data_IF_342430703524
#
_entry.id   IF_342430703524
#
_cell.length_a   1.000
_cell.length_b   1.000
_cell.length_c   1.000
_cell.angle_alpha   90.00
_cell.angle_beta   90.00
_cell.angle_gamma   90.00
#
_symmetry.space_group_name_H-M   'P 1'
#
loop_
_entity.id
_entity.type
_entity.pdbx_description
1 polymer ?
#
# COMPACT_ATOMS: atom_id res chain seq x y z
N UNK A 1 -1.65 23.67 5.13
CA UNK A 1 -1.56 22.94 5.73
C UNK A 1 -1.49 23.01 7.15
N UNK A 2 -1.70 22.20 7.71
CA UNK A 2 -1.68 21.53 9.39
C UNK A 2 -0.70 21.26 9.85
N UNK A 3 0.12 21.36 11.23
CA UNK A 3 0.62 20.37 11.80
C UNK A 3 0.27 19.35 12.55
N UNK A 4 0.02 18.85 13.41
CA UNK A 4 -0.14 17.79 14.50
C UNK A 4 0.78 18.56 15.79
N UNK A 5 0.24 18.70 17.02
CA UNK A 5 0.33 19.21 17.97
C UNK A 5 0.66 18.57 19.41
N UNK A 6 -0.62 17.59 19.00
CA UNK A 6 -0.84 16.74 20.44
C UNK A 6 -2.01 15.66 19.86
N UNK A 7 -2.32 14.89 20.95
CA UNK A 7 -3.11 14.16 20.16
C UNK A 7 -4.55 14.58 19.46
N UNK A 8 -5.27 14.54 18.42
CA UNK A 8 -6.02 15.08 17.70
C UNK A 8 -5.75 16.28 17.55
N UNK A 9 -4.55 17.19 18.30
CA UNK A 9 -4.75 18.53 18.17
C UNK A 9 -4.44 19.45 16.48
N UNK A 10 -4.38 19.62 15.91
CA UNK A 10 -3.97 20.06 14.46
C UNK A 10 -3.88 21.75 14.70
N UNK A 11 -2.75 22.40 14.57
CA UNK A 11 -2.53 23.65 14.09
C UNK A 11 -1.98 23.97 12.71
N UNK A 12 -3.05 25.03 12.37
CA UNK A 12 -2.79 25.71 10.88
C UNK A 12 -1.29 26.06 10.82
N UNK A 13 -0.45 25.84 9.47
CA UNK A 13 0.59 26.69 9.31
C UNK A 13 0.27 27.41 7.91
N UNK A 14 0.37 28.97 8.53
CA UNK A 14 0.43 29.68 7.37
C UNK A 14 1.54 29.97 6.51
N UNK A 15 3.01 29.99 7.52
CA UNK A 15 4.54 29.92 6.66
C UNK A 15 4.60 29.51 5.61
N UNK A 16 5.46 30.13 4.25
CA UNK A 16 5.57 29.41 3.31
C UNK A 16 7.03 28.85 3.30
N UNK A 17 7.49 28.68 4.49
CA UNK A 17 8.78 27.82 4.60
C UNK A 17 8.43 26.91 6.22
N UNK A 18 8.03 25.89 6.72
CA UNK A 18 8.03 25.72 7.63
C UNK A 18 8.54 24.31 8.29
N UNK A 19 9.53 23.95 9.29
CA UNK A 19 10.58 23.27 9.32
C UNK A 19 9.64 22.02 9.94
N UNK A 20 10.49 20.65 9.24
CA UNK A 20 9.83 19.44 9.47
C UNK A 20 10.90 18.64 10.60
N UNK A 21 10.71 17.96 11.25
CA UNK A 21 11.26 17.59 12.59
C UNK A 21 10.46 15.94 12.35
N UNK A 22 11.42 14.99 12.46
CA UNK A 22 11.36 13.52 13.22
C UNK A 22 10.16 13.53 14.10
N UNK A 23 9.02 12.80 13.67
CA UNK A 23 7.68 12.33 14.72
C UNK A 23 6.73 13.25 14.43
N UNK A 24 6.97 14.42 13.12
CA UNK A 24 5.86 15.39 12.71
C UNK A 24 5.09 14.55 12.02
N UNK A 25 3.34 15.08 12.13
CA UNK A 25 2.54 14.49 11.60
C UNK A 25 1.91 15.69 10.78
N UNK A 26 1.86 15.89 9.70
CA UNK A 26 1.39 16.93 8.49
C UNK A 26 0.23 16.50 7.78
N UNK A 27 -0.71 17.49 7.19
CA UNK A 27 -1.90 17.23 6.71
C UNK A 27 -2.04 18.59 5.85
N UNK A 28 -2.75 17.81 4.68
CA UNK A 28 -3.05 18.79 3.42
C UNK A 28 -4.54 18.50 3.48
N UNK A 29 -5.78 19.55 3.48
CA UNK A 29 -7.16 19.79 3.29
C UNK A 29 -6.91 19.91 1.60
N UNK A 30 -7.16 21.66 1.61
CA UNK A 30 -7.58 21.72 0.40
C UNK A 30 -6.24 22.29 -0.22
N UNK A 31 -5.99 22.22 -1.54
CA UNK A 31 -4.06 22.61 -2.49
C UNK A 31 -3.38 21.74 -2.25
N UNK A 32 -2.08 22.10 -2.99
CA UNK A 32 -0.88 20.93 -2.60
C UNK A 32 0.05 22.03 -1.50
N UNK A 33 1.54 20.59 -0.70
CA UNK A 33 2.26 21.84 -0.26
C UNK A 33 3.59 21.61 -0.68
N UNK A 34 4.69 21.90 -0.68
CA UNK A 34 5.82 21.73 -1.67
C UNK A 34 6.68 21.06 -0.31
N UNK A 35 7.40 20.20 0.07
CA UNK A 35 7.81 19.66 1.22
C UNK A 35 9.66 19.58 0.46
N UNK A 36 10.25 20.64 0.46
CA UNK A 36 11.80 20.67 0.54
C UNK A 36 12.42 19.77 1.55
N UNK A 37 12.93 18.09 1.52
CA UNK A 37 14.03 17.60 2.10
C UNK A 37 15.77 17.55 1.91
N UNK A 38 16.20 17.16 2.63
CA UNK A 38 17.72 17.21 2.79
C UNK A 38 18.28 16.83 1.35
N UNK A 39 19.02 17.19 0.71
CA UNK A 39 19.81 16.63 -0.82
C UNK A 39 19.04 16.29 -1.86
N UNK A 40 18.54 18.03 -2.38
CA UNK A 40 17.46 18.12 -3.46
C UNK A 40 16.31 17.23 -3.17
N UNK A 41 15.86 16.46 -2.01
CA UNK A 41 14.59 15.98 -2.20
C UNK A 41 13.68 16.46 -2.11
N UNK A 42 12.18 16.43 -2.41
CA UNK A 42 11.13 17.25 -2.74
C UNK A 42 10.37 15.92 -2.90
N UNK A 43 9.10 16.62 -2.20
CA UNK A 43 7.67 15.73 -1.84
C UNK A 43 6.77 16.92 -1.89
N UNK A 44 5.70 17.13 -3.36
CA UNK A 44 4.42 17.84 -3.49
C UNK A 44 3.53 16.44 -2.64
N UNK A 45 2.58 17.31 -1.56
CA UNK A 45 2.21 16.75 -1.06
C UNK A 45 0.75 17.01 -1.87
N UNK A 46 -0.44 15.98 -1.99
CA UNK A 46 -1.63 16.55 -2.33
C UNK A 46 -3.02 16.93 -1.56
N UNK A 47 -3.81 17.23 -2.25
CA UNK A 47 -4.81 16.99 -1.62
C UNK A 47 -5.48 15.81 -0.35
N UNK A 48 -5.79 16.81 0.73
CA UNK A 48 -6.07 15.15 1.70
C UNK A 48 -5.55 14.29 1.78
N UNK A 49 -4.33 14.53 2.27
CA UNK A 49 -3.17 13.77 2.42
C UNK A 49 -2.51 13.57 3.59
N UNK A 50 -1.82 13.06 4.28
CA UNK A 50 -1.58 12.92 5.84
C UNK A 50 -0.26 11.99 5.41
N UNK A 51 0.69 13.04 6.04
CA UNK A 51 2.73 12.13 5.77
C UNK A 51 3.03 12.31 7.83
N UNK A 52 3.64 10.95 8.31
CA UNK A 52 3.85 11.10 8.98
C UNK A 52 5.86 10.59 8.93
N UNK A 53 6.56 11.85 9.31
CA UNK A 53 8.03 11.66 9.58
C UNK A 53 8.60 10.87 10.34
N UNK A 54 8.48 9.16 10.30
CA UNK A 54 8.99 8.37 10.95
C UNK A 54 10.12 8.33 11.49
N UNK A 55 11.19 8.44 10.84
CA UNK A 55 12.47 8.74 11.15
C UNK A 55 13.32 9.89 10.03
N UNK A 56 14.97 10.16 10.06
CA UNK A 56 15.38 11.03 9.23
C UNK A 56 14.81 10.85 7.65
N UNK A 57 14.93 9.57 7.73
CA UNK A 57 15.05 9.11 6.14
C UNK A 57 13.70 8.16 5.97
N UNK A 58 12.73 8.11 6.57
CA UNK A 58 11.69 7.40 6.40
C UNK A 58 10.09 8.32 6.60
N UNK A 59 9.40 8.39 5.58
CA UNK A 59 8.59 8.91 5.40
C UNK A 59 6.93 8.17 5.18
N UNK A 60 6.60 7.99 5.56
CA UNK A 60 4.86 7.32 5.70
C UNK A 60 3.39 8.41 5.04
N UNK A 61 3.17 7.72 4.26
CA UNK A 61 2.07 7.69 3.59
C UNK A 61 0.96 7.40 4.54
N UNK A 62 -0.27 7.87 5.04
CA UNK A 62 -1.41 7.24 5.92
C UNK A 62 -2.50 7.68 4.87
N UNK A 63 -2.44 8.54 3.91
CA UNK A 63 -4.02 8.79 3.89
C UNK A 63 -3.08 9.68 1.93
N UNK A 64 -4.18 9.74 1.32
CA UNK A 64 -4.28 10.86 0.24
C UNK A 64 -2.98 10.41 -0.84
N UNK A 65 -1.99 11.38 -1.19
CA UNK A 65 -1.08 11.38 -2.03
C UNK A 65 -0.10 11.90 -2.36
N UNK A 66 1.12 11.77 -2.96
CA UNK A 66 1.82 12.90 -2.83
C UNK A 66 3.10 11.90 -3.77
N UNK A 67 3.26 13.23 -4.73
CA UNK A 67 4.65 13.62 -5.91
C UNK A 67 5.73 13.56 -4.97
N UNK A 68 6.72 12.69 -5.20
CA UNK A 68 8.12 12.65 -4.69
C UNK A 68 9.00 12.48 -5.97
N UNK A 69 9.84 13.54 -5.73
CA UNK A 69 11.67 13.30 -6.54
C UNK A 69 13.06 13.10 -5.76
N UNK A 70 13.59 12.10 -4.96
CA UNK A 70 14.11 11.87 -4.92
C UNK A 70 15.68 11.08 -5.66
N UNK A 71 16.89 11.19 -4.49
CA UNK A 71 17.99 11.29 -4.71
C UNK A 71 18.14 9.26 -4.54
N UNK A 72 18.48 8.20 -5.02
CA UNK A 72 18.85 7.39 -4.46
C UNK A 72 19.93 6.87 -3.95
N UNK A 73 20.95 7.71 -4.07
CA UNK A 73 22.23 7.39 -3.01
C UNK A 73 22.04 7.76 -1.38
N UNK A 74 21.14 8.25 -1.50
CA UNK A 74 20.58 8.80 0.25
C UNK A 74 19.99 7.13 1.33
N UNK A 75 19.38 6.35 -0.24
CA UNK A 75 18.12 5.60 0.67
C UNK A 75 17.01 5.76 1.85
N UNK A 76 15.93 7.40 1.05
CA UNK A 76 15.12 7.51 1.75
C UNK A 76 13.78 6.71 1.08
N UNK A 77 13.35 6.25 2.39
CA UNK A 77 12.00 5.23 2.31
C UNK A 77 11.46 5.97 2.49
N UNK A 78 9.96 5.69 1.84
CA UNK A 78 8.54 6.07 1.36
C UNK A 78 7.63 4.84 1.69
N UNK A 79 7.26 4.88 2.54
CA UNK A 79 6.26 3.92 2.88
C UNK A 79 4.87 4.22 2.74
N UNK A 80 4.11 3.30 2.49
CA UNK A 80 2.39 3.64 2.52
C UNK A 80 2.09 1.72 2.51
N UNK A 81 1.19 1.81 3.66
CA UNK A 81 0.43 0.51 4.34
C UNK A 81 1.23 -0.06 4.76
N UNK A 82 1.88 -1.56 3.95
CA UNK A 82 2.62 -1.94 4.27
C UNK A 82 3.98 -2.73 2.99
N UNK A 83 3.94 -1.20 1.95
CA UNK A 83 5.28 -1.40 1.27
C UNK A 83 6.01 -0.22 1.68
N UNK A 84 7.48 -0.81 1.20
CA UNK A 84 8.59 0.62 1.05
C UNK A 84 8.61 0.44 0.00
N UNK A 85 8.68 1.86 -0.66
CA UNK A 85 9.15 2.01 -2.06
C UNK A 85 10.76 3.33 -1.56
N UNK A 86 11.99 2.51 -2.51
CA UNK A 86 12.97 3.01 -2.67
C UNK A 86 13.21 3.84 -4.18
N UNK A 87 13.88 4.50 -4.44
CA UNK A 87 15.17 4.56 -5.49
C UNK A 87 16.03 4.01 -5.58
N UNK A 88 16.05 3.39 -6.79
CA UNK A 88 17.10 3.04 -7.23
C UNK A 88 17.92 3.20 -8.61
N UNK A 89 19.37 3.11 -8.36
CA UNK A 89 20.01 3.41 -9.48
C UNK A 89 20.10 2.74 -10.40
N UNK A 90 19.89 2.75 -11.96
CA UNK A 90 20.23 1.71 -12.49
C UNK A 90 21.51 1.13 -13.03
N UNK A 91 21.61 -0.24 -12.46
CA UNK A 91 23.14 -0.49 -12.33
C UNK A 91 23.39 -0.62 -14.37
N UNK A 92 24.41 0.67 -14.53
CA UNK A 92 24.87 0.30 -15.60
C UNK A 92 26.08 -0.60 -15.74
N UNK A 93 25.62 -1.66 -16.16
CA UNK A 93 27.13 -2.91 -16.01
C UNK A 93 27.84 -2.90 -17.12
N UNK A 94 27.75 -1.98 -18.19
CA UNK A 94 28.80 -2.32 -18.63
C UNK A 94 28.52 -0.94 -20.17
N UNK A 95 29.00 0.69 -20.02
CA UNK A 95 29.95 1.41 -20.82
C UNK A 95 30.59 2.55 -20.32
N UNK A 96 31.59 2.54 -20.76
CA UNK A 96 32.64 3.99 -19.98
C UNK A 96 32.31 5.28 -19.65
N UNK A 97 32.78 5.99 -18.73
CA UNK A 97 33.15 7.27 -18.89
C UNK A 97 32.04 7.74 -19.65
N UNK A 98 30.71 8.15 -19.91
CA UNK A 98 29.89 9.14 -19.97
C UNK A 98 29.31 9.96 -19.19
N UNK A 99 29.72 11.17 -19.07
CA UNK A 99 28.78 12.19 -18.26
C UNK A 99 28.56 11.90 -17.25
N UNK A 100 29.49 12.39 -15.41
CA UNK A 100 27.79 12.79 -14.57
C UNK A 100 27.10 13.95 -15.09
N UNK A 101 26.23 13.38 -15.76
CA UNK A 101 24.45 13.92 -16.39
C UNK A 101 23.81 14.06 -14.56
N UNK A 102 23.18 15.03 -14.22
CA UNK A 102 22.10 14.82 -13.35
C UNK A 102 21.07 14.18 -13.09
N UNK A 103 21.60 12.73 -13.69
CA UNK A 103 20.70 11.73 -14.72
C UNK A 103 20.18 10.28 -13.24
N UNK A 104 20.01 10.88 -11.95
CA UNK A 104 20.12 9.67 -11.25
C UNK A 104 19.17 10.15 -9.79
N UNK A 105 18.31 10.28 -10.74
CA UNK A 105 17.25 11.24 -9.66
C UNK A 105 15.89 10.08 -9.71
N UNK A 106 15.12 9.68 -9.17
CA UNK A 106 14.22 8.82 -9.09
C UNK A 106 12.68 9.85 -9.14
N UNK A 107 11.84 9.83 -9.76
CA UNK A 107 10.71 10.54 -9.84
C UNK A 107 9.55 10.06 -9.78
N UNK A 108 8.49 9.85 -8.82
CA UNK A 108 6.81 8.88 -9.22
C UNK A 108 5.92 9.99 -8.30
N UNK A 109 4.79 9.22 -7.77
CA UNK A 109 4.03 9.28 -7.24
C UNK A 109 3.57 7.99 -6.39
N UNK A 110 2.92 8.38 -5.44
CA UNK A 110 2.27 7.71 -4.49
C UNK A 110 1.34 8.02 -3.70
N UNK A 111 0.11 7.08 -3.98
CA UNK A 111 -1.28 7.27 -3.37
C UNK A 111 -1.76 6.40 -2.66
N UNK A 112 -2.66 6.25 -1.68
CA UNK A 112 -3.45 5.75 -1.12
C UNK A 112 -4.80 5.71 -1.59
N UNK A 113 -5.61 4.62 -2.13
CA UNK A 113 -6.88 4.69 -2.44
C UNK A 113 -8.05 4.79 -0.93
N UNK A 114 -9.66 5.28 -1.09
CA UNK A 114 -10.59 4.82 -0.13
C UNK A 114 -10.54 3.40 0.40
N UNK A 115 -10.18 2.30 -0.40
CA UNK A 115 -10.12 0.86 -0.44
C UNK A 115 -8.97 0.42 0.28
N UNK A 116 -8.13 1.61 0.38
CA UNK A 116 -6.81 1.35 0.65
C UNK A 116 -5.96 0.29 -0.11
N UNK A 117 -6.19 0.40 -1.38
CA UNK A 117 -5.42 -0.17 -2.36
C UNK A 117 -4.02 1.03 -2.29
N UNK A 118 -2.71 0.60 -3.00
CA UNK A 118 -1.58 1.29 -2.95
C UNK A 118 -1.41 1.30 -4.33
N UNK A 119 -1.25 2.84 -5.27
CA UNK A 119 -0.91 2.65 -6.65
C UNK A 119 0.40 3.35 -6.50
N UNK A 120 1.33 2.87 -6.92
CA UNK A 120 2.72 3.38 -7.32
C UNK A 120 2.78 3.72 -8.74
N UNK A 121 3.59 5.15 -9.13
CA UNK A 121 4.11 5.33 -10.31
C UNK A 121 4.63 5.91 -10.72
N UNK A 122 5.79 5.11 -11.73
CA UNK A 122 6.97 5.83 -11.94
C UNK A 122 6.72 6.67 -12.85
N UNK A 123 7.93 8.10 -12.62
CA UNK A 123 8.37 9.27 -13.79
C UNK A 123 9.37 9.45 -14.21
N UNK A 124 10.26 9.17 -13.28
CA UNK A 124 11.66 9.15 -13.63
C UNK A 124 12.43 8.25 -13.08
N UNK A 125 13.49 7.71 -13.23
CA UNK A 125 14.33 6.36 -12.49
C UNK A 125 14.00 5.40 -12.30
N UNK A 126 14.37 4.23 -11.86
CA UNK A 126 13.60 3.09 -11.59
C UNK A 126 13.20 3.08 -9.74
N UNK A 127 12.43 2.83 -10.04
CA UNK A 127 11.70 2.60 -8.16
C UNK A 127 11.84 1.09 -7.82
N UNK A 128 12.17 0.76 -6.70
CA UNK A 128 11.84 -0.62 -6.31
C UNK A 128 10.88 -0.59 -4.97
N UNK A 129 9.84 -1.84 -5.09
CA UNK A 129 8.85 -1.98 -3.88
C UNK A 129 9.32 -3.21 -3.27
N UNK A 130 9.37 -2.36 -2.14
CA UNK A 130 9.85 -3.82 -0.84
C UNK A 130 8.45 -4.11 -0.27
N UNK A 131 8.29 -5.37 0.71
CA UNK A 131 7.81 -5.35 1.55
C UNK A 131 8.11 -4.95 3.23
N UNK A 132 7.38 -5.59 4.33
CA UNK A 132 8.03 -4.53 5.92
C UNK A 132 9.30 -5.57 5.68
N UNK A 133 9.25 -6.81 5.19
CA UNK A 133 10.50 -7.91 5.37
C UNK A 133 11.81 -7.32 4.83
N UNK A 134 11.92 -6.32 3.84
CA UNK A 134 12.65 -5.74 2.92
C UNK A 134 12.61 -6.71 1.70
N UNK A 135 11.93 -7.63 1.45
CA UNK A 135 11.90 -8.78 0.40
C UNK A 135 11.38 -7.42 -0.81
N UNK A 136 11.94 -7.35 -2.21
CA UNK A 136 12.04 -6.76 -2.95
C UNK A 136 10.51 -7.29 -3.86
N UNK A 137 9.26 -6.54 -4.20
CA UNK A 137 7.99 -7.11 -4.52
C UNK A 137 7.58 -6.73 -6.24
N UNK A 138 8.31 -5.92 -6.54
CA UNK A 138 8.38 -5.16 -7.70
C UNK A 138 9.41 -3.85 -8.07
N UNK A 139 9.68 -4.20 -9.07
CA UNK A 139 10.16 -2.82 -9.77
C UNK A 139 9.56 -1.90 -10.50
N UNK A 140 9.43 -0.88 -10.72
CA UNK A 140 8.53 0.00 -11.54
C UNK A 140 9.65 1.04 -12.46
N UNK A 141 9.12 0.59 -13.80
CA UNK A 141 10.09 1.45 -14.98
C UNK A 141 9.55 2.58 -14.46
N UNK A 142 10.15 4.37 -15.32
CA UNK A 142 9.29 4.82 -15.48
C UNK A 142 8.37 4.86 -16.77
N UNK A 143 7.50 5.25 -16.49
CA UNK A 143 5.89 5.25 -17.20
C UNK A 143 5.14 4.71 -16.63
N UNK A 144 5.70 3.55 -16.09
CA UNK A 144 4.92 2.18 -15.51
C UNK A 144 3.83 2.66 -14.31
N UNK A 145 3.02 1.81 -14.04
CA UNK A 145 2.38 2.12 -12.57
C UNK A 145 1.49 0.55 -12.22
N UNK A 146 1.92 0.70 -10.74
CA UNK A 146 1.60 -0.47 -10.37
C UNK A 146 0.26 -0.26 -9.47
N UNK A 147 -0.57 -1.38 -9.27
CA UNK A 147 -1.74 -1.00 -8.13
C UNK A 147 -1.79 -1.96 -7.14
N UNK A 148 -1.55 -2.47 -6.14
CA UNK A 148 -2.10 -3.38 -4.74
C UNK A 148 -2.73 -3.16 -4.21
N UNK A 149 -3.90 -4.36 -3.97
CA UNK A 149 -5.20 -3.99 -3.70
C UNK A 149 -4.88 -4.19 -1.59
N UNK A 150 -5.56 -3.66 -1.08
CA UNK A 150 -5.53 -3.55 -0.24
C UNK A 150 -5.40 -5.01 0.95
N UNK A 151 -5.94 -6.47 0.39
CA UNK A 151 -5.85 -7.59 0.79
C UNK A 151 -4.59 -7.86 1.02
N UNK A 152 -4.13 -7.68 -0.36
CA UNK A 152 -2.22 -8.36 -0.28
C UNK A 152 -1.14 -7.57 1.11
N UNK A 153 -1.84 -6.40 1.79
CA UNK A 153 -1.02 -5.66 2.47
C UNK A 153 -1.11 -6.35 4.13
N UNK A 154 -2.17 -6.67 4.27
CA UNK A 154 -2.69 -7.69 5.38
C UNK A 154 -2.31 -9.02 5.72
N UNK A 155 -1.77 -9.74 4.66
CA UNK A 155 -1.72 -11.04 4.75
C UNK A 155 0.16 -11.41 4.12
N UNK A 156 0.75 -10.15 4.06
CA UNK A 156 2.12 -11.08 4.41
C UNK A 156 2.67 -11.04 5.33
N UNK A 157 2.07 -10.45 6.28
CA UNK A 157 2.74 -10.27 7.44
C UNK A 157 2.08 -11.71 8.70
N UNK A 158 1.64 -12.57 8.22
CA UNK A 158 1.05 -13.81 8.90
C UNK A 158 1.03 -14.78 8.07
N UNK A 159 2.05 -15.60 8.16
CA UNK A 159 2.56 -17.10 8.10
C UNK A 159 1.64 -18.33 8.01
N UNK A 160 0.78 -17.66 6.81
CA UNK A 160 -0.51 -19.08 6.34
C UNK A 160 0.25 -18.90 5.08
N UNK A 161 0.84 -19.85 4.72
CA UNK A 161 1.13 -20.51 3.04
C UNK A 161 0.13 -21.37 2.93
N UNK A 162 -0.67 -20.65 1.68
CA UNK A 162 -1.46 -21.50 1.57
C UNK A 162 -1.81 -22.81 0.39
N UNK A 163 -1.94 -23.62 1.48
CA UNK A 163 -1.80 -25.66 1.40
C UNK A 163 -1.87 -25.24 -0.34
N UNK A 164 -0.39 -25.58 -1.35
CA UNK A 164 -0.57 -25.38 -2.17
C UNK A 164 -0.95 -27.00 -2.84
N UNK A 165 -2.13 -27.21 -3.20
CA UNK A 165 -2.95 -27.81 -3.83
C UNK A 165 -2.19 -28.77 -4.99
N UNK A 166 -1.61 -29.48 -5.07
CA UNK A 166 -0.64 -29.58 -6.25
C UNK A 166 -2.11 -30.44 -6.85
N UNK A 167 -2.98 -30.39 -8.35
CA UNK A 167 -3.85 -31.13 -8.41
C UNK A 167 -2.11 -31.90 -9.50
N UNK A 168 -1.89 -32.72 -9.32
CA UNK A 168 -1.19 -33.76 -10.22
C UNK A 168 -1.89 -34.55 -11.46
N UNK A 169 -2.53 -33.91 -12.29
CA UNK A 169 -3.03 -34.21 -13.52
C UNK A 169 -2.30 -35.83 -13.83
N UNK A 170 -2.33 -36.86 -13.19
CA UNK A 170 -2.16 -38.28 -14.17
C UNK A 170 -2.64 -38.21 -15.36
N UNK A 171 -1.55 -38.39 -16.10
CA UNK A 171 -2.41 -38.72 -17.83
C UNK A 171 -2.50 -40.56 -17.39
N UNK A 172 -3.86 -41.00 -17.98
CA UNK A 172 -3.97 -41.99 -17.23
C UNK A 172 -3.90 -42.58 -19.06
N UNK A 173 -2.63 -43.59 -18.89
CA UNK A 173 -2.44 -43.98 -19.93
C UNK A 173 -3.48 -45.73 -19.63
N UNK A 174 -3.70 -46.04 -20.44
CA UNK A 174 -4.65 -47.45 -20.61
C UNK A 174 -3.58 -48.55 -20.91
N UNK A 175 -4.19 -49.87 -19.67
CA UNK A 175 -3.83 -51.31 -19.79
C UNK A 175 -4.96 -52.27 -20.16
N UNK A 176 -4.62 -52.16 -21.78
CA UNK A 176 -5.41 -53.23 -22.00
C UNK A 176 -4.68 -54.64 -21.58
N UNK A 177 -5.76 -55.35 -21.29
CA UNK A 177 -5.35 -57.06 -20.79
C UNK A 177 -4.07 -57.71 -20.17
N UNK A 178 -4.58 -58.60 -19.08
CA UNK A 178 -4.53 -60.03 -19.04
C UNK A 178 -5.55 -61.21 -17.54
N UNK A 179 -6.14 -62.01 -18.03
CA UNK A 179 -7.15 -62.65 -16.94
C UNK A 179 -5.91 -63.07 -16.42
N UNK A 180 -6.37 -63.49 -15.23
CA UNK A 180 -6.46 -65.04 -14.13
C UNK A 180 -6.85 -64.77 -12.45
N UNK A 181 -7.38 -65.67 -12.29
CA UNK A 181 -7.85 -66.41 -11.13
C UNK A 181 -8.19 -65.02 -9.76
N UNK A 182 -8.93 -65.19 -9.13
CA UNK A 182 -9.91 -65.72 -8.60
C UNK A 182 -9.13 -65.71 -6.82
N UNK A 183 -9.09 -65.18 -5.70
CA UNK A 183 -9.37 -65.59 -4.35
C UNK A 183 -9.45 -64.35 -3.38
N UNK A 184 -10.95 -64.51 -2.96
CA UNK A 184 -10.95 -63.59 -1.57
C UNK A 184 -10.90 -64.10 -0.71
N UNK A 185 -11.66 -63.47 0.75
CA UNK A 185 -11.25 -62.12 1.20
C UNK A 185 -10.28 -62.19 2.69
N UNK A 186 -9.25 -61.25 3.32
CA UNK A 186 -8.58 -61.41 4.07
C UNK A 186 -9.30 -59.51 4.68
N UNK A 187 -9.81 -58.94 5.79
CA UNK A 187 -10.30 -57.47 6.14
C UNK A 187 -9.22 -57.50 7.26
N UNK A 188 -8.11 -56.29 6.68
CA UNK A 188 -7.13 -55.40 7.46
C UNK A 188 -7.86 -54.90 7.57
N UNK A 189 -7.80 -54.66 9.27
CA UNK A 189 -8.52 -53.14 10.29
C UNK A 189 -7.33 -52.00 10.05
N UNK A 190 -8.15 -51.10 10.33
CA UNK A 190 -6.75 -49.65 11.47
C UNK A 190 -5.86 -49.42 11.14
N UNK A 191 -6.45 -47.72 10.68
CA UNK A 191 -5.14 -46.73 11.10
C UNK A 191 -5.94 -45.49 10.90
N UNK A 192 -6.89 -44.99 11.62
CA UNK A 192 -7.19 -44.02 12.77
C UNK A 192 -7.00 -42.41 10.94
N UNK A 193 -8.99 -42.24 11.41
CA UNK A 193 -9.19 -41.11 10.81
C UNK A 193 -10.37 -40.59 11.45
N UNK A 194 -10.28 -39.99 12.03
CA UNK A 194 -10.82 -39.06 13.44
C UNK A 194 -12.27 -37.96 12.55
N UNK A 195 -13.45 -39.58 12.28
CA UNK A 195 -14.33 -39.27 12.14
C UNK A 195 -15.54 -38.33 13.66
N UNK A 196 -15.42 -37.43 13.34
CA UNK A 196 -16.13 -36.97 14.73
C UNK A 196 -16.26 -35.32 14.60
N UNK A 197 -17.92 -35.18 14.76
CA UNK A 197 -18.36 -33.87 15.20
C UNK A 197 -18.49 -32.86 13.93
N UNK A 198 -19.16 -33.13 12.50
CA UNK A 198 -20.40 -32.49 11.89
C UNK A 198 -21.39 -32.66 12.22
N UNK A 199 -22.12 -32.48 12.81
CA UNK A 199 -23.78 -32.54 12.92
C UNK A 199 -24.10 -31.49 14.11
N UNK A 200 -24.22 -30.33 14.11
CA UNK A 200 -25.67 -29.34 14.65
C UNK A 200 -26.21 -28.69 13.90
N UNK A 201 -27.27 -29.12 12.93
CA UNK A 201 -27.81 -28.10 12.48
C UNK A 201 -29.16 -27.53 13.05
N UNK A 202 -29.07 -26.40 13.76
CA UNK A 202 -29.70 -25.99 15.01
C UNK A 202 -30.43 -24.90 14.40
N UNK A 203 -32.29 -25.02 13.94
CA UNK A 203 -32.84 -24.31 13.51
C UNK A 203 -33.61 -23.03 14.89
N UNK A 204 -33.34 -21.78 14.26
CA UNK A 204 -33.79 -20.80 15.32
C UNK A 204 -34.46 -19.49 14.62
N UNK A 205 -35.47 -19.20 15.07
CA UNK A 205 -36.35 -18.07 14.61
C UNK A 205 -36.17 -16.90 15.48
N UNK A 206 -36.98 -15.81 14.99
CA UNK A 206 -37.09 -14.74 15.43
C UNK A 206 -37.00 -13.86 16.49
N UNK A 207 -36.65 -12.18 16.75
CA UNK A 207 -37.12 -11.45 17.53
C UNK A 207 -36.90 -10.44 17.03
N UNK A 208 -37.66 -9.72 15.80
CA UNK A 208 -38.32 -8.28 16.08
C UNK A 208 -38.41 -7.56 17.63
N UNK A 209 -37.85 -6.27 17.18
CA UNK A 209 -38.18 -4.73 18.51
C UNK A 209 -36.49 -3.99 17.75
N UNK A 210 -36.75 -3.22 17.30
CA UNK A 210 -37.43 -1.81 17.25
C UNK A 210 -36.91 -0.41 17.75
N UNK A 211 -37.33 0.68 17.17
CA UNK A 211 -37.08 1.89 17.89
C UNK A 211 -35.39 2.55 17.97
N UNK A 212 -35.62 3.96 17.69
CA UNK A 212 -36.21 5.22 17.39
C UNK A 212 -34.56 6.07 17.21
N UNK A 213 -34.72 6.91 16.50
CA UNK A 213 -35.08 8.24 15.82
C UNK A 213 -34.13 9.63 15.98
N UNK A 214 -34.00 10.60 15.45
CA UNK A 214 -33.88 11.99 15.82
C UNK A 214 -32.43 12.36 14.50
N UNK A 215 -32.90 13.50 13.43
CA UNK A 215 -33.74 14.69 13.58
C UNK A 215 -32.83 15.79 13.71
N UNK A 216 -32.84 16.72 12.55
CA UNK A 216 -32.52 18.27 12.78
C UNK A 216 -31.29 17.88 11.68
N UNK A 217 -31.31 19.02 10.24
CA UNK A 217 -30.83 20.18 10.62
C UNK A 217 -30.03 21.28 9.97
N UNK A 218 -29.89 21.43 8.33
CA UNK A 218 -30.25 22.57 7.98
C UNK A 218 -29.43 24.04 8.45
N UNK A 219 -29.40 24.48 7.14
CA UNK A 219 -28.19 26.20 7.24
C UNK A 219 -27.35 25.93 6.52
N UNK A 220 -27.26 26.81 5.39
CA UNK A 220 -27.18 28.43 5.28
C UNK A 220 -25.96 28.47 5.41
N UNK A 221 -25.09 29.59 4.22
CA UNK A 221 -24.42 30.57 4.07
C UNK A 221 -23.55 30.57 3.16
N UNK A 222 -23.12 31.29 2.42
CA UNK A 222 -23.25 33.19 2.47
C UNK A 222 -22.49 33.23 2.51
N UNK A 223 -21.23 33.74 1.45
CA UNK A 223 -20.04 33.73 1.14
C UNK A 223 -19.51 34.64 0.29
N UNK A 224 -19.61 35.79 0.29
CA UNK A 224 -18.84 36.80 -0.69
C UNK A 224 -18.17 36.37 -1.73
N UNK A 225 -18.53 37.12 -3.07
CA UNK A 225 -17.58 37.55 -4.44
C UNK A 225 -16.69 38.68 -3.72
N UNK A 226 -15.25 38.14 -3.10
CA UNK A 226 -14.62 39.36 -3.37
C UNK A 226 -13.59 39.74 -4.66
N UNK A 227 -13.58 40.76 -5.30
CA UNK A 227 -13.37 41.38 -6.60
C UNK A 227 -11.39 41.35 -6.63
N UNK A 228 -11.47 40.90 -7.89
CA UNK A 228 -9.54 40.83 -8.16
C UNK A 228 -9.02 41.83 -7.97
N UNK A 229 -7.42 41.92 -7.41
CA UNK A 229 -6.81 42.86 -7.48
C UNK A 229 -6.25 43.58 -8.80
N UNK A 230 -6.30 45.01 -8.52
CA UNK A 230 -5.97 45.50 -9.85
C UNK A 230 -3.96 45.79 -9.47
N UNK A 231 -3.36 45.06 -10.45
CA UNK A 231 -1.57 45.90 -10.36
C UNK A 231 -1.52 46.79 -11.20
N UNK A 232 -0.55 47.73 -10.52
CA UNK A 232 0.44 48.53 -11.75
C UNK A 232 1.19 47.71 -12.55
#
# INVERSE_FOLDING_TARGET
MKFQVGENLWKRVEASSFPIFQGMTIKTEKGTAVVSLTDQNQIEIGPDSVLYFEEKDQIRLSQGRFDFRISPSRGLRLCAGNFILVGTSALHAGRGLASLSKADEAAGSLSIHPNAAVTIQGIQGHLTLLNQERTVLATVAPKESLTFPAAIGAKIGKGKTPPVQMAQVGEEEDPLAAKGKEAAPEPQKSGGLSTGAWLAIGIGALALGGIAALAGGGGGGGGESSPPPVCP
#
